data_IF_688016152168
#
_entry.id   IF_688016152168
#
_cell.length_a   1.000
_cell.length_b   1.000
_cell.length_c   1.000
_cell.angle_alpha   90.00
_cell.angle_beta   90.00
_cell.angle_gamma   90.00
#
_symmetry.space_group_name_H-M   'P 1'
#
loop_
_entity.id
_entity.type
_entity.pdbx_description
1 polymer ?
#
# COMPACT_ATOMS: atom_id res chain seq x y z
N UNK A 1 -0.87 42.82 4.41
CA UNK A 1 -1.20 41.55 3.71
C UNK A 1 -0.47 40.68 4.49
N UNK A 2 -1.10 39.45 4.81
CA UNK A 2 -1.14 38.13 5.63
C UNK A 2 -1.13 37.02 4.34
N UNK A 3 -0.88 35.58 4.67
CA UNK A 3 -0.76 34.52 3.75
C UNK A 3 -1.65 33.58 4.14
N UNK A 4 -2.75 33.49 3.31
CA UNK A 4 -3.55 31.78 3.93
C UNK A 4 -2.95 30.78 4.40
N UNK A 5 -3.50 30.34 5.51
CA UNK A 5 -2.93 29.27 6.49
C UNK A 5 -2.84 28.19 5.67
N UNK A 6 -4.02 27.78 4.65
CA UNK A 6 -4.45 26.70 3.83
C UNK A 6 -3.30 26.30 2.73
N UNK A 7 -3.24 27.73 1.99
CA UNK A 7 -2.93 27.78 0.57
C UNK A 7 -1.78 28.85 0.55
N UNK A 8 -1.44 29.77 0.82
CA UNK A 8 0.40 29.93 1.26
C UNK A 8 0.28 30.96 0.26
N UNK A 9 -1.30 31.63 -0.36
CA UNK A 9 -1.33 32.57 -1.64
C UNK A 9 -1.53 34.01 -0.22
N UNK A 10 -1.25 35.47 -0.86
CA UNK A 10 -0.75 36.59 0.14
C UNK A 10 -2.55 36.78 -0.33
N UNK A 11 -2.88 37.23 0.69
CA UNK A 11 -4.25 37.67 1.08
C UNK A 11 -4.27 39.52 1.99
N UNK A 12 -5.59 39.96 1.67
CA UNK A 12 -5.46 41.15 2.34
C UNK A 12 -5.96 40.64 3.65
N UNK A 13 -5.29 41.60 4.85
CA UNK A 13 -5.14 41.25 6.16
C UNK A 13 -6.62 40.89 7.01
N UNK A 14 -7.63 42.03 6.27
CA UNK A 14 -9.20 41.55 6.90
C UNK A 14 -10.39 41.07 6.48
N UNK A 15 -9.69 40.06 5.59
CA UNK A 15 -10.79 38.99 4.71
C UNK A 15 -10.86 37.44 5.85
N UNK A 16 -11.98 37.12 6.05
CA UNK A 16 -11.87 36.09 7.09
C UNK A 16 -11.97 34.88 5.93
N UNK A 17 -12.19 34.73 4.80
CA UNK A 17 -12.01 33.63 3.72
C UNK A 17 -10.85 33.93 2.45
N UNK A 18 -10.58 33.03 2.25
CA UNK A 18 -9.37 33.04 1.63
C UNK A 18 -10.38 32.92 0.00
N UNK A 19 -9.92 34.03 -1.02
CA UNK A 19 -10.86 34.11 -1.81
C UNK A 19 -10.27 32.94 -3.39
N UNK A 20 -9.10 32.36 -2.46
CA UNK A 20 -8.52 30.97 -3.78
C UNK A 20 -8.29 29.89 -3.17
N UNK A 21 -9.11 29.31 -2.19
CA UNK A 21 -9.46 28.24 -1.53
C UNK A 21 -10.18 28.07 -0.27
N UNK A 22 -10.92 28.96 -0.67
CA UNK A 22 -12.20 29.06 0.26
C UNK A 22 -11.86 29.02 2.14
N UNK A 23 -11.09 28.44 2.21
CA UNK A 23 -10.09 28.51 3.79
C UNK A 23 -10.84 29.57 4.64
N UNK A 24 -11.45 29.20 5.72
CA UNK A 24 -11.44 30.82 6.59
C UNK A 24 -10.07 30.12 7.70
N UNK A 25 -9.72 31.93 7.98
CA UNK A 25 -9.00 32.71 8.23
C UNK A 25 -8.93 33.51 9.65
N UNK A 26 -8.66 33.02 11.06
CA UNK A 26 -8.35 33.42 11.94
C UNK A 26 -8.00 35.11 12.19
N UNK A 27 -8.75 36.53 12.67
CA UNK A 27 -8.19 37.88 12.68
C UNK A 27 -7.73 37.48 14.29
N UNK A 28 -6.36 38.16 13.71
CA UNK A 28 -4.91 38.35 15.13
C UNK A 28 -5.52 39.82 15.24
N UNK A 29 -5.74 39.84 15.90
CA UNK A 29 -5.77 41.38 16.80
C UNK A 29 -4.45 41.51 16.77
N UNK A 30 -3.87 42.65 16.25
CA UNK A 30 -2.42 43.14 16.28
C UNK A 30 -2.68 44.61 17.24
N UNK A 31 -1.38 44.43 18.24
CA UNK A 31 -1.32 44.83 19.19
C UNK A 31 0.44 45.20 19.49
N UNK A 32 1.19 46.28 19.45
CA UNK A 32 2.11 46.68 19.01
C UNK A 32 3.20 47.19 20.18
N UNK A 33 4.50 46.67 20.14
CA UNK A 33 5.53 47.64 20.50
C UNK A 33 5.60 47.38 22.33
N UNK A 34 6.78 47.48 22.82
CA UNK A 34 8.18 47.63 22.40
C UNK A 34 9.09 46.62 23.38
N UNK A 35 10.52 46.83 22.92
CA UNK A 35 11.95 46.00 23.56
C UNK A 35 12.20 46.40 24.79
N UNK A 36 12.62 45.61 25.70
CA UNK A 36 13.72 45.63 26.40
C UNK A 36 14.86 44.24 26.75
N UNK A 37 16.05 44.61 26.80
CA UNK A 37 16.98 43.79 26.60
C UNK A 37 17.97 43.22 28.28
N UNK A 38 18.02 42.35 28.82
CA UNK A 38 18.78 42.01 30.15
C UNK A 38 19.10 40.68 30.10
N UNK A 39 20.36 40.85 30.91
CA UNK A 39 20.66 39.21 31.04
C UNK A 39 20.63 39.09 32.42
N UNK A 40 20.84 37.32 33.10
CA UNK A 40 21.60 37.05 34.30
C UNK A 40 21.39 35.66 34.45
N UNK A 41 20.96 34.67 34.93
CA UNK A 41 21.21 33.67 35.49
C UNK A 41 20.64 32.51 36.90
N UNK A 42 20.50 31.56 36.56
CA UNK A 42 21.08 30.64 38.17
C UNK A 42 19.38 30.27 39.10
N UNK A 43 19.10 29.43 38.40
CA UNK A 43 18.84 27.63 39.37
C UNK A 43 17.86 27.37 40.41
N UNK A 44 17.56 26.33 40.95
CA UNK A 44 17.35 25.58 41.99
C UNK A 44 15.82 25.82 42.71
N UNK A 45 14.91 24.60 41.88
CA UNK A 45 13.84 23.84 42.52
C UNK A 45 12.45 24.53 43.24
N UNK A 46 11.37 24.00 43.57
CA UNK A 46 10.62 22.18 43.98
C UNK A 46 9.82 21.75 43.28
N UNK A 47 9.20 20.47 43.54
CA UNK A 47 8.14 19.91 43.59
C UNK A 47 6.71 20.41 43.50
N UNK A 48 6.01 20.12 42.79
CA UNK A 48 4.38 18.87 43.03
C UNK A 48 3.01 19.68 42.77
N UNK A 49 2.20 18.84 41.99
CA UNK A 49 0.98 18.93 42.29
C UNK A 49 -0.07 18.99 41.36
N UNK A 50 -1.02 17.95 40.41
CA UNK A 50 -2.02 18.13 40.02
C UNK A 50 -3.23 18.57 40.95
N UNK A 51 -4.39 18.74 40.32
CA UNK A 51 -5.33 17.69 40.16
C UNK A 51 -6.16 17.27 38.74
N UNK A 52 -6.66 15.68 38.95
CA UNK A 52 -7.37 15.42 37.76
C UNK A 52 -8.72 16.08 37.96
N UNK A 53 -9.85 15.97 36.72
CA UNK A 53 -10.62 15.92 36.82
C UNK A 53 -11.57 15.07 35.75
N UNK A 54 -11.72 13.76 35.85
CA UNK A 54 -12.72 12.54 35.53
C UNK A 54 -14.47 12.91 34.67
N UNK A 55 -14.86 12.68 34.24
CA UNK A 55 -16.27 12.12 33.56
C UNK A 55 -16.72 11.54 32.35
N UNK A 56 -17.10 10.17 32.53
CA UNK A 56 -17.88 9.43 32.10
C UNK A 56 -18.39 9.65 30.61
N UNK A 57 -18.33 8.95 29.59
CA UNK A 57 -19.35 8.50 29.00
C UNK A 57 -20.17 6.96 29.18
N UNK A 58 -21.45 6.94 28.80
CA UNK A 58 -22.18 6.00 28.78
C UNK A 58 -22.52 5.19 27.29
N UNK A 59 -22.67 4.33 26.95
CA UNK A 59 -23.17 3.63 25.99
C UNK A 59 -24.84 3.44 26.62
N UNK A 60 -26.10 3.26 25.83
CA UNK A 60 -25.83 1.59 24.76
C UNK A 60 -27.06 2.20 23.80
N UNK A 61 -27.97 1.74 22.97
CA UNK A 61 -28.39 0.09 22.97
C UNK A 61 -28.54 -0.66 21.49
N UNK A 62 -29.11 -1.42 21.23
CA UNK A 62 -29.70 -2.12 19.82
C UNK A 62 -31.36 -2.75 20.36
N UNK A 63 -31.88 -2.88 18.94
CA UNK A 63 -33.18 -3.61 19.22
C UNK A 63 -33.27 -4.23 17.55
N UNK A 64 -33.58 -5.06 17.42
CA UNK A 64 -33.66 -6.45 16.01
C UNK A 64 -34.92 -7.37 16.02
N UNK A 65 -35.88 -6.93 15.00
CA UNK A 65 -36.84 -7.97 14.76
C UNK A 65 -37.61 -7.44 13.23
N UNK A 66 -38.08 -8.25 13.12
CA UNK A 66 -38.44 -9.94 12.95
C UNK A 66 -38.59 -10.45 11.71
N UNK A 67 -38.50 -11.68 10.86
CA UNK A 67 -39.35 -12.36 9.94
C UNK A 67 -40.57 -13.47 10.37
N UNK A 68 -40.79 -13.96 9.55
CA UNK A 68 -40.15 -15.21 8.50
C UNK A 68 -41.37 -15.53 7.50
N UNK A 69 -41.53 -16.51 7.06
CA UNK A 69 -42.22 -17.71 6.61
C UNK A 69 -42.88 -17.45 4.80
N UNK A 70 -43.25 -18.24 3.67
CA UNK A 70 -43.53 -19.64 3.14
C UNK A 70 -43.01 -20.55 2.25
N UNK A 71 -43.02 -21.75 1.83
CA UNK A 71 -43.13 -22.30 0.57
C UNK A 71 -44.19 -23.23 0.22
N UNK A 72 -44.56 -24.24 -0.21
CA UNK A 72 -43.27 -24.81 -1.34
C UNK A 72 -44.06 -25.55 -2.42
N UNK A 73 -42.76 -26.22 -3.77
CA UNK A 73 -42.39 -27.07 -4.30
C UNK A 73 -43.78 -27.75 -5.44
N UNK A 74 -43.14 -27.85 -6.52
CA UNK A 74 -43.02 -28.85 -7.70
C UNK A 74 -44.30 -30.36 -7.96
N UNK A 75 -44.31 -30.51 -9.20
CA UNK A 75 -43.02 -30.74 -10.83
C UNK A 75 -44.02 -31.91 -11.98
N UNK A 76 -43.20 -32.03 -12.82
CA UNK A 76 -42.87 -32.93 -13.74
C UNK A 76 -43.88 -33.46 -14.38
N UNK A 77 -43.64 -33.78 -16.25
CA UNK A 77 -43.68 -34.73 -16.71
C UNK A 77 -43.17 -34.42 -18.70
N UNK A 78 -42.87 -35.49 -19.62
CA UNK A 78 -42.06 -35.60 -20.75
C UNK A 78 -42.74 -36.43 -21.84
N UNK A 79 -41.89 -35.74 -22.97
CA UNK A 79 -42.08 -36.54 -24.00
C UNK A 79 -42.99 -37.13 -25.02
N UNK A 80 -42.56 -37.87 -26.44
CA UNK A 80 -41.59 -37.04 -27.62
C UNK A 80 -42.29 -37.18 -28.37
N UNK A 81 -41.71 -36.41 -29.92
CA UNK A 81 -41.46 -37.45 -31.10
C UNK A 81 -41.12 -36.14 -32.23
N UNK A 82 -40.61 -36.56 -33.24
CA UNK A 82 -39.80 -35.47 -34.70
C UNK A 82 -40.28 -36.35 -36.04
N UNK A 83 -40.02 -36.13 -36.97
CA UNK A 83 -39.83 -34.47 -37.91
C UNK A 83 -40.50 -34.46 -38.90
N UNK A 84 -41.28 -33.10 -39.16
CA UNK A 84 -41.10 -32.74 -40.88
C UNK A 84 -40.88 -31.51 -41.05
N UNK A 85 -40.49 -31.29 -42.12
CA UNK A 85 -40.54 -29.84 -43.12
C UNK A 85 -41.00 -29.53 -44.23
N UNK A 86 -41.21 -28.05 -44.72
CA UNK A 86 -41.79 -27.40 -44.30
C UNK A 86 -43.15 -26.93 -45.26
N UNK A 87 -43.62 -25.98 -44.66
CA UNK A 87 -44.55 -25.15 -46.08
C UNK A 87 -44.60 -23.58 -44.90
N UNK A 88 -44.48 -22.50 -45.88
CA UNK A 88 -43.92 -20.98 -45.34
C UNK A 88 -45.63 -20.29 -45.78
N UNK A 89 -46.18 -20.20 -44.60
CA UNK A 89 -47.29 -18.62 -44.50
C UNK A 89 -46.46 -17.78 -44.34
N UNK A 90 -46.86 -16.28 -45.14
CA UNK A 90 -46.51 -15.21 -44.53
C UNK A 90 -46.94 -13.88 -44.00
N UNK A 91 -47.84 -14.51 -42.72
CA UNK A 91 -47.69 -13.82 -41.87
C UNK A 91 -47.08 -13.28 -40.72
N UNK A 92 -45.96 -14.31 -40.48
CA UNK A 92 -44.89 -14.15 -39.49
C UNK A 92 -43.70 -13.29 -39.62
N UNK A 93 -44.04 -13.12 -40.59
CA UNK A 93 -42.94 -11.74 -41.15
C UNK A 93 -42.86 -10.53 -40.40
N UNK A 94 -44.28 -9.96 -40.18
CA UNK A 94 -44.28 -9.21 -39.14
C UNK A 94 -44.32 -8.67 -38.26
N UNK A 95 -44.19 -10.07 -37.33
CA UNK A 95 -43.72 -10.21 -35.48
C UNK A 95 -42.41 -10.24 -35.42
N UNK A 96 -41.85 -10.64 -36.05
CA UNK A 96 -40.09 -10.44 -36.19
C UNK A 96 -39.40 -9.21 -36.27
N UNK A 97 -40.29 -8.29 -36.37
CA UNK A 97 -39.51 -6.84 -36.53
C UNK A 97 -40.26 -5.97 -35.27
N UNK A 98 -40.97 -6.22 -34.48
CA UNK A 98 -41.07 -5.60 -33.12
C UNK A 98 -41.12 -6.12 -31.69
N UNK A 99 -40.11 -7.56 -32.08
CA UNK A 99 -39.75 -8.05 -30.17
C UNK A 99 -38.22 -7.73 -30.32
N UNK A 100 -37.68 -6.64 -31.20
CA UNK A 100 -35.92 -6.68 -30.86
C UNK A 100 -35.88 -5.13 -30.43
N UNK A 101 -36.61 -4.66 -29.88
CA UNK A 101 -36.38 -3.55 -29.24
C UNK A 101 -36.97 -3.29 -27.68
N UNK A 102 -36.64 -4.36 -26.80
CA UNK A 102 -36.94 -3.91 -25.44
C UNK A 102 -36.50 -4.72 -24.36
N UNK A 103 -35.46 -5.68 -24.59
CA UNK A 103 -34.36 -6.04 -24.14
C UNK A 103 -33.00 -5.74 -24.09
N UNK A 104 -32.69 -4.43 -24.29
CA UNK A 104 -31.75 -3.63 -23.23
C UNK A 104 -31.60 -3.76 -21.95
N UNK A 105 -31.19 -5.00 -21.48
CA UNK A 105 -30.64 -5.41 -19.81
C UNK A 105 -29.51 -3.97 -20.07
N UNK A 106 -29.92 -2.59 -19.83
CA UNK A 106 -28.82 -1.81 -19.27
C UNK A 106 -27.84 -3.00 -18.10
N UNK A 107 -26.83 -3.17 -18.50
CA UNK A 107 -26.11 -3.50 -16.91
C UNK A 107 -26.12 -2.40 -16.64
N UNK A 108 -25.98 -2.58 -15.00
CA UNK A 108 -26.27 -1.49 -14.40
C UNK A 108 -25.30 -0.68 -14.70
N UNK A 109 -25.35 0.87 -15.44
CA UNK A 109 -24.28 1.87 -15.72
C UNK A 109 -23.92 2.34 -14.14
N UNK A 110 -22.58 2.00 -14.05
CA UNK A 110 -21.79 2.15 -12.96
C UNK A 110 -21.54 3.67 -12.66
N UNK A 111 -22.46 4.60 -11.81
CA UNK A 111 -22.92 5.73 -11.93
C UNK A 111 -21.21 6.35 -11.14
N UNK A 112 -20.23 6.54 -12.26
CA UNK A 112 -18.73 6.64 -11.75
C UNK A 112 -18.89 8.18 -10.74
N UNK A 113 -18.45 7.89 -10.07
CA UNK A 113 -18.67 8.90 -8.97
C UNK A 113 -17.39 9.83 -9.27
N UNK A 114 -17.78 10.71 -10.31
CA UNK A 114 -16.53 12.16 -10.78
C UNK A 114 -16.28 12.31 -9.92
N UNK A 115 -17.07 12.93 -8.83
CA UNK A 115 -16.00 13.22 -7.42
C UNK A 115 -15.00 12.27 -6.68
N UNK A 116 -15.27 11.00 -6.61
CA UNK A 116 -13.86 10.15 -6.02
C UNK A 116 -13.15 9.58 -7.34
N UNK A 117 -13.44 9.54 -8.23
CA UNK A 117 -12.78 9.86 -9.49
C UNK A 117 -11.30 11.17 -9.68
N UNK A 118 -11.89 12.21 -9.41
CA UNK A 118 -11.20 13.09 -9.83
C UNK A 118 -10.54 13.49 -8.56
N UNK A 119 -10.79 13.21 -7.61
CA UNK A 119 -10.05 13.01 -6.13
C UNK A 119 -9.11 11.68 -6.24
N UNK A 120 -9.18 10.52 -6.74
CA UNK A 120 -8.22 9.70 -6.75
C UNK A 120 -7.00 10.50 -7.97
N UNK A 121 -7.68 10.84 -9.02
CA UNK A 121 -6.66 11.59 -10.01
C UNK A 121 -5.69 12.74 -9.42
N UNK A 122 -6.44 13.56 -8.45
CA UNK A 122 -5.48 14.57 -7.61
C UNK A 122 -4.69 14.20 -6.67
N UNK A 123 -5.19 12.57 -5.93
CA UNK A 123 -4.56 12.32 -5.20
C UNK A 123 -3.34 11.68 -5.66
N UNK A 124 -3.50 11.19 -6.74
CA UNK A 124 -2.19 9.78 -7.48
C UNK A 124 -0.98 11.23 -8.21
N UNK A 125 -1.32 12.09 -8.75
CA UNK A 125 -0.88 13.47 -9.08
C UNK A 125 -0.22 14.03 -8.41
N UNK A 126 -0.21 14.27 -6.77
CA UNK A 126 0.17 15.11 -5.70
C UNK A 126 1.27 13.66 -5.34
N UNK A 127 0.73 12.51 -5.57
CA UNK A 127 2.15 11.29 -4.75
C UNK A 127 3.24 11.61 -6.03
N UNK A 128 2.56 11.44 -7.36
CA UNK A 128 4.35 11.47 -7.93
C UNK A 128 4.54 12.67 -8.12
N UNK A 129 4.02 13.70 -7.86
CA UNK A 129 4.78 15.36 -7.77
C UNK A 129 5.87 15.06 -6.42
N UNK A 130 5.33 14.36 -5.67
CA UNK A 130 5.96 14.48 -4.69
C UNK A 130 7.02 13.30 -4.74
N UNK A 131 7.08 12.04 -5.15
CA UNK A 131 7.96 11.28 -5.55
C UNK A 131 8.64 11.97 -6.42
N UNK A 132 8.84 12.90 -7.04
CA UNK A 132 9.70 13.24 -8.06
C UNK A 132 10.48 14.11 -7.43
N UNK A 133 10.03 15.13 -6.45
CA UNK A 133 10.69 16.10 -5.78
C UNK A 133 11.41 15.50 -4.99
N UNK A 134 11.16 14.58 -4.20
CA UNK A 134 11.76 13.89 -3.45
C UNK A 134 13.01 13.32 -3.74
N UNK A 135 12.80 12.43 -4.73
CA UNK A 135 14.18 12.06 -5.06
C UNK A 135 15.42 13.07 -5.72
N UNK A 136 14.95 14.45 -5.77
CA UNK A 136 16.10 15.32 -5.96
C UNK A 136 16.56 15.72 -4.44
N UNK A 137 15.53 15.68 -3.33
CA UNK A 137 15.35 16.18 -2.02
C UNK A 137 15.32 15.44 -1.08
N UNK A 138 15.80 14.25 -0.68
CA UNK A 138 14.84 13.52 -0.04
C UNK A 138 15.04 13.62 1.68
N UNK A 139 13.50 14.09 2.04
CA UNK A 139 13.16 14.22 3.45
C UNK A 139 13.54 12.96 4.32
N UNK A 140 14.47 12.93 5.51
CA UNK A 140 15.03 12.93 6.19
C UNK A 140 14.69 13.18 7.54
N UNK A 141 14.02 12.31 8.49
CA UNK A 141 13.93 12.30 9.95
C UNK A 141 12.64 13.55 9.92
N UNK A 142 12.55 14.48 9.09
CA UNK A 142 11.42 15.06 9.15
C UNK A 142 9.83 14.84 9.15
N UNK A 143 8.93 15.09 9.54
CA UNK A 143 7.01 14.54 9.25
C UNK A 143 6.86 14.80 8.03
N UNK A 144 6.47 14.36 7.74
CA UNK A 144 6.05 14.96 6.16
C UNK A 144 4.32 15.36 6.32
N UNK A 145 4.11 16.48 5.40
CA UNK A 145 2.97 17.01 5.25
C UNK A 145 1.51 16.38 5.35
N UNK A 146 1.79 15.14 4.56
CA UNK A 146 0.76 13.92 3.67
C UNK A 146 1.47 12.83 4.83
N UNK A 147 0.98 12.47 5.78
CA UNK A 147 1.58 11.34 6.47
C UNK A 147 0.95 9.85 6.42
N UNK A 148 0.91 10.35 4.90
CA UNK A 148 0.29 8.37 4.37
C UNK A 148 0.88 7.87 2.99
N UNK A 149 1.95 9.23 2.73
CA UNK A 149 2.84 8.81 1.82
C UNK A 149 3.93 7.89 1.51
N UNK A 150 4.73 7.60 2.69
CA UNK A 150 5.63 6.18 3.34
C UNK A 150 4.54 4.95 3.31
N UNK A 151 3.36 4.88 3.42
CA UNK A 151 2.46 4.01 3.69
C UNK A 151 2.51 3.42 2.12
N UNK A 152 2.35 4.48 0.89
CA UNK A 152 1.99 3.96 -0.59
C UNK A 152 3.32 3.24 -0.94
N UNK A 153 4.36 4.31 -0.63
CA UNK A 153 5.73 3.86 -0.88
C UNK A 153 5.99 2.44 -0.41
N UNK A 154 5.56 1.96 0.86
CA UNK A 154 5.88 0.77 1.29
C UNK A 154 4.83 -0.22 0.51
N UNK A 155 3.60 -0.25 -0.29
CA UNK A 155 3.13 -0.69 -0.95
C UNK A 155 3.37 -1.30 -2.11
N UNK A 156 3.52 0.06 -2.90
CA UNK A 156 4.07 0.02 -4.51
C UNK A 156 5.53 -0.60 -4.55
N UNK A 157 6.44 -0.66 -3.29
CA UNK A 157 7.49 -1.44 -3.81
C UNK A 157 7.41 -2.67 -2.94
N UNK A 158 6.60 -2.84 -2.27
CA UNK A 158 6.10 -4.10 -2.56
C UNK A 158 5.80 -5.41 -3.58
N UNK A 159 4.55 -4.50 -4.22
CA UNK A 159 3.72 -4.97 -5.02
C UNK A 159 4.54 -5.08 -6.32
N UNK A 160 5.59 -4.16 -6.67
CA UNK A 160 6.17 -4.24 -7.79
C UNK A 160 7.40 -5.14 -7.52
N UNK A 161 8.49 -5.08 -6.33
CA UNK A 161 8.87 -6.56 -6.34
C UNK A 161 8.74 -7.76 -6.18
N UNK A 162 7.51 -8.29 -5.75
CA UNK A 162 6.43 -9.44 -5.69
C UNK A 162 6.22 -9.81 -7.38
N UNK A 163 5.80 -8.89 -7.85
CA UNK A 163 5.44 -8.75 -9.29
C UNK A 163 6.97 -9.18 -9.94
N UNK A 164 7.78 -8.57 -9.73
CA UNK A 164 9.09 -8.81 -10.63
C UNK A 164 9.87 -10.29 -10.33
N UNK A 165 9.27 -10.69 -8.89
CA UNK A 165 9.88 -11.72 -8.44
C UNK A 165 9.18 -12.94 -9.21
N UNK A 166 7.56 -12.80 -8.73
CA UNK A 166 6.96 -13.91 -8.91
C UNK A 166 7.21 -14.34 -10.78
N UNK A 167 7.35 -12.78 -11.75
CA UNK A 167 7.04 -13.20 -13.04
C UNK A 167 8.58 -13.49 -13.61
N UNK A 168 9.73 -13.56 -12.42
CA UNK A 168 10.95 -14.12 -13.02
C UNK A 168 11.02 -15.56 -12.64
N UNK A 169 10.29 -15.81 -11.56
CA UNK A 169 10.49 -17.72 -11.55
C UNK A 169 9.37 -18.61 -12.10
N UNK A 170 8.26 -17.98 -12.29
CA UNK A 170 7.70 -18.30 -13.76
C UNK A 170 8.30 -18.53 -14.94
N UNK A 171 9.14 -17.46 -15.12
CA UNK A 171 10.09 -17.42 -16.50
C UNK A 171 11.22 -18.79 -16.15
N UNK A 172 11.87 -18.74 -15.37
CA UNK A 172 12.90 -19.73 -14.88
C UNK A 172 12.50 -20.95 -14.85
N UNK A 173 11.07 -21.51 -14.61
CA UNK A 173 10.39 -22.69 -14.74
C UNK A 173 10.24 -23.16 -15.93
N UNK A 174 9.73 -22.18 -16.87
CA UNK A 174 9.41 -22.47 -18.03
C UNK A 174 10.20 -22.05 -18.53
N UNK A 175 11.39 -22.06 -18.28
CA UNK A 175 12.54 -22.18 -19.38
C UNK A 175 13.51 -23.45 -18.97
N UNK A 176 13.48 -24.13 -17.74
CA UNK A 176 13.65 -25.42 -17.72
C UNK A 176 12.68 -26.67 -18.61
N UNK A 177 11.83 -26.28 -18.54
CA UNK A 177 10.53 -27.06 -18.94
C UNK A 177 9.84 -26.49 -19.89
N UNK A 178 9.28 -26.99 -21.15
CA UNK A 178 8.43 -26.40 -22.38
C UNK A 178 6.86 -26.01 -21.90
N UNK A 179 6.30 -26.39 -20.54
CA UNK A 179 5.15 -26.63 -20.40
C UNK A 179 4.24 -24.81 -20.00
N UNK A 180 2.92 -24.38 -20.32
CA UNK A 180 2.70 -23.86 -19.32
C UNK A 180 1.82 -24.35 -18.11
N UNK A 181 2.72 -23.55 -17.15
CA UNK A 181 2.19 -23.66 -15.66
C UNK A 181 1.08 -22.91 -15.30
N UNK A 182 -0.12 -22.90 -15.02
CA UNK A 182 -1.17 -21.61 -14.83
C UNK A 182 -1.36 -21.09 -13.66
N UNK A 183 -0.59 -21.91 -12.38
CA UNK A 183 -0.78 -21.23 -11.00
C UNK A 183 -0.17 -19.90 -10.90
N UNK A 184 0.29 -19.11 -11.64
CA UNK A 184 0.88 -18.03 -11.99
C UNK A 184 0.39 -16.97 -10.79
N UNK A 185 -0.81 -17.05 -10.19
CA UNK A 185 -1.34 -16.07 -9.40
C UNK A 185 -1.56 -16.26 -7.79
N UNK A 186 -1.17 -17.53 -6.96
CA UNK A 186 -1.18 -17.97 -6.00
C UNK A 186 0.38 -17.44 -5.57
N UNK A 187 1.52 -17.87 -6.27
CA UNK A 187 3.08 -17.83 -6.24
C UNK A 187 2.95 -16.06 -5.76
N UNK A 188 2.31 -15.08 -6.86
CA UNK A 188 2.17 -13.32 -6.70
C UNK A 188 1.62 -13.27 -5.68
N UNK A 189 0.40 -13.79 -4.75
CA UNK A 189 -0.02 -13.47 -2.99
C UNK A 189 1.27 -13.82 -2.26
N UNK A 190 1.46 -14.68 -2.68
CA UNK A 190 2.42 -15.68 -1.23
C UNK A 190 3.96 -14.55 -1.21
N UNK A 191 4.42 -13.88 -2.40
CA UNK A 191 5.83 -13.40 -2.50
C UNK A 191 5.06 -11.73 -2.01
N UNK A 192 3.89 -11.04 -2.06
CA UNK A 192 3.42 -10.03 -1.92
C UNK A 192 3.15 -10.10 -0.28
N UNK A 193 2.53 -11.34 0.02
CA UNK A 193 2.50 -11.27 1.71
C UNK A 193 3.99 -11.17 2.61
N UNK A 194 5.13 -12.63 1.59
CA UNK A 194 6.05 -12.55 2.28
C UNK A 194 6.98 -10.81 1.79
N UNK A 195 7.01 -10.47 1.33
CA UNK A 195 7.75 -8.90 1.32
C UNK A 195 6.92 -7.97 2.02
N UNK A 196 5.76 -7.84 1.96
CA UNK A 196 5.02 -7.04 3.04
C UNK A 196 5.44 -6.92 4.18
N UNK A 197 5.37 -8.47 5.10
CA UNK A 197 5.39 -8.90 6.32
C UNK A 197 6.63 -8.65 7.04
N UNK A 198 7.82 -9.24 6.14
CA UNK A 198 9.37 -8.98 6.33
C UNK A 198 9.67 -7.57 6.14
N UNK A 199 9.17 -6.84 5.58
CA UNK A 199 9.41 -5.38 5.40
C UNK A 199 8.60 -4.32 6.50
N UNK A 200 7.42 -4.94 7.07
CA UNK A 200 6.84 -4.39 7.96
C UNK A 200 7.78 -4.60 9.26
N UNK A 201 8.56 -5.38 9.59
CA UNK A 201 9.47 -5.79 11.13
C UNK A 201 9.84 -4.42 10.84
N UNK A 202 10.72 -3.64 9.49
CA UNK A 202 11.80 -2.37 9.53
C UNK A 202 10.85 -1.63 10.33
N UNK A 203 9.13 -1.05 9.84
CA UNK A 203 8.86 0.18 10.25
C UNK A 203 8.14 -0.24 11.52
N UNK A 204 7.67 -1.40 12.50
CA UNK A 204 7.95 -2.01 13.75
C UNK A 204 9.17 -1.56 14.71
N UNK A 205 10.48 -1.77 14.01
CA UNK A 205 11.16 -1.48 14.96
C UNK A 205 11.45 -0.35 15.05
N UNK A 206 11.32 0.62 14.07
CA UNK A 206 11.51 2.37 14.11
C UNK A 206 10.85 2.90 14.86
N UNK A 207 9.42 2.21 14.66
CA UNK A 207 7.87 2.36 15.94
C UNK A 207 8.44 1.88 17.19
N UNK A 208 8.78 0.94 17.86
CA UNK A 208 8.56 0.34 18.93
C UNK A 208 10.25 1.18 19.52
N UNK A 209 11.58 1.80 18.74
CA UNK A 209 12.36 2.17 19.21
C UNK A 209 12.11 3.60 19.66
N UNK A 210 11.41 4.06 18.76
CA UNK A 210 10.71 5.63 18.88
C UNK A 210 10.24 5.55 20.26
N UNK A 211 9.27 4.91 19.90
CA UNK A 211 8.16 4.93 21.13
C UNK A 211 8.91 4.12 22.98
N UNK A 212 9.61 3.49 23.17
CA UNK A 212 10.03 2.92 24.26
C UNK A 212 11.31 3.21 24.47
N UNK A 213 12.30 3.61 23.60
CA UNK A 213 13.60 3.94 23.88
C UNK A 213 14.20 5.28 23.99
N UNK A 214 13.27 5.61 22.95
CA UNK A 214 13.61 7.16 22.37
C UNK A 214 12.54 8.42 23.12
N UNK A 215 11.39 7.31 23.36
CA UNK A 215 10.50 8.35 24.43
C UNK A 215 10.16 9.46 23.06
N UNK A 216 9.35 9.56 22.24
CA UNK A 216 8.97 10.14 20.96
C UNK A 216 7.56 9.71 20.72
N UNK A 217 6.88 10.58 20.96
CA UNK A 217 5.25 10.58 20.18
C UNK A 217 5.23 10.61 18.64
N UNK A 218 5.17 9.11 18.17
CA UNK A 218 5.20 9.19 16.63
C UNK A 218 3.55 7.73 16.86
N UNK A 219 3.16 7.86 15.90
CA UNK A 219 2.33 7.44 15.12
C UNK A 219 2.73 5.96 14.54
N UNK A 220 2.12 4.84 14.08
CA UNK A 220 2.12 3.56 13.36
C UNK A 220 2.69 4.67 11.98
N UNK A 221 1.52 5.30 11.51
CA UNK A 221 1.93 5.74 10.04
C UNK A 221 2.90 6.64 9.70
N UNK A 222 3.07 7.32 11.08
CA UNK A 222 4.45 8.26 11.08
C UNK A 222 5.81 7.13 10.61
N UNK A 223 6.08 5.81 11.03
CA UNK A 223 7.05 4.76 10.98
C UNK A 223 6.89 4.58 9.45
N UNK A 224 6.16 4.49 9.00
CA UNK A 224 5.90 4.02 7.45
C UNK A 224 6.37 5.19 6.92
N UNK A 225 6.04 6.66 7.27
CA UNK A 225 6.88 7.59 6.75
C UNK A 225 8.03 7.96 6.69
N UNK A 226 8.79 7.84 8.07
CA UNK A 226 10.61 8.02 8.45
C UNK A 226 11.07 6.86 7.54
N UNK A 227 10.48 5.10 7.06
CA UNK A 227 11.66 4.11 6.72
C UNK A 227 10.95 4.88 5.06
N UNK A 228 9.83 5.00 4.35
CA UNK A 228 9.36 4.97 2.94
C UNK A 228 9.80 6.32 2.08
N UNK A 229 9.31 7.43 3.11
CA UNK A 229 9.14 8.59 2.39
C UNK A 229 11.22 9.54 1.87
N UNK A 230 12.24 8.64 2.55
CA UNK A 230 13.41 9.07 1.87
C UNK A 230 13.66 8.48 0.58
N UNK A 231 13.39 7.02 0.59
CA UNK A 231 13.53 6.36 -0.44
C UNK A 231 12.42 6.38 -1.73
N UNK A 232 11.63 7.52 -2.53
CA UNK A 232 11.45 7.82 -3.23
C UNK A 232 11.77 7.25 -4.61
N UNK A 233 13.09 6.85 -4.85
CA UNK A 233 13.54 5.94 -6.10
C UNK A 233 13.48 4.84 -6.06
N UNK A 234 13.55 3.72 -5.06
CA UNK A 234 13.01 2.56 -4.69
C UNK A 234 12.08 1.92 -5.09
N UNK A 235 11.18 2.91 -5.75
CA UNK A 235 9.76 2.73 -6.60
C UNK A 235 10.16 3.11 -7.95
N UNK A 236 10.61 3.69 -8.59
CA UNK A 236 11.10 3.64 -9.45
C UNK A 236 12.70 2.07 -9.97
N UNK A 237 13.05 1.75 -9.19
CA UNK A 237 13.98 0.77 -9.26
C UNK A 237 13.33 -0.36 -9.09
N UNK A 238 12.49 -0.60 -8.16
CA UNK A 238 11.17 -1.32 -8.52
C UNK A 238 10.24 -1.82 -9.50
N UNK A 239 9.99 -0.60 -10.18
CA UNK A 239 9.41 -1.06 -11.24
C UNK A 239 9.96 -1.38 -12.23
N UNK A 240 11.54 -0.34 -12.60
CA UNK A 240 12.21 -0.68 -13.83
C UNK A 240 12.16 -2.66 -13.56
N UNK A 241 12.72 -2.86 -12.36
CA UNK A 241 13.22 -4.36 -12.50
C UNK A 241 12.12 -5.15 -12.76
N UNK A 242 10.34 -4.80 -12.37
CA UNK A 242 9.56 -5.72 -12.63
C UNK A 242 9.04 -5.41 -14.48
N UNK A 243 9.57 -4.59 -15.12
CA UNK A 243 9.83 -4.10 -16.38
C UNK A 243 10.89 -5.11 -16.77
N UNK A 244 11.59 -4.92 -16.28
CA UNK A 244 13.10 -6.10 -16.79
C UNK A 244 12.60 -7.70 -16.77
N UNK A 245 12.09 -8.14 -15.55
CA UNK A 245 11.40 -9.38 -15.63
C UNK A 245 10.46 -9.90 -16.96
N UNK A 246 10.45 -8.93 -17.38
CA UNK A 246 9.51 -9.37 -18.99
C UNK A 246 10.62 -9.69 -19.94
N UNK A 247 11.51 -8.41 -20.23
CA UNK A 247 12.25 -8.46 -21.56
C UNK A 247 13.60 -9.36 -20.98
N UNK A 248 14.06 -9.76 -19.55
CA UNK A 248 15.17 -10.76 -18.93
C UNK A 248 15.11 -12.02 -20.24
N UNK A 249 16.71 -11.56 -21.03
CA UNK A 249 17.02 -12.75 -21.29
C UNK A 249 18.48 -13.59 -20.69
N UNK A 250 19.13 -14.13 -20.76
CA UNK A 250 20.14 -14.20 -20.10
C UNK A 250 21.66 -13.57 -19.51
N UNK A 251 21.38 -12.24 -20.48
CA UNK A 251 22.71 -11.66 -20.24
C UNK A 251 21.79 -9.90 -19.64
N UNK A 252 20.35 -9.69 -19.75
CA UNK A 252 19.89 -8.91 -18.36
C UNK A 252 19.28 -9.56 -17.71
N UNK A 253 18.99 -10.63 -17.11
CA UNK A 253 19.30 -11.51 -15.65
C UNK A 253 20.25 -10.76 -14.85
N UNK A 254 20.99 -10.64 -15.01
CA UNK A 254 22.23 -9.71 -13.91
C UNK A 254 21.71 -8.81 -13.80
N UNK A 255 21.45 -7.40 -14.99
CA UNK A 255 20.43 -6.36 -14.31
C UNK A 255 19.43 -6.42 -13.83
N UNK A 256 18.61 -7.29 -13.83
CA UNK A 256 17.18 -7.67 -13.14
C UNK A 256 17.78 -7.71 -11.42
N UNK A 257 18.62 -8.56 -11.75
CA UNK A 257 18.65 -8.70 -10.11
C UNK A 257 19.92 -7.86 -9.17
N UNK A 258 20.28 -6.85 -9.86
CA UNK A 258 21.43 -5.70 -9.18
C UNK A 258 19.99 -4.54 -9.55
N UNK A 259 19.28 -4.45 -10.07
CA UNK A 259 18.12 -3.62 -9.83
C UNK A 259 16.86 -3.66 -8.86
N UNK A 260 16.31 -5.03 -8.17
CA UNK A 260 16.22 -5.91 -7.24
C UNK A 260 16.75 -5.54 -6.09
N UNK A 261 18.46 -6.09 -5.78
CA UNK A 261 19.22 -5.77 -4.93
C UNK A 261 19.34 -4.19 -4.20
N UNK A 262 19.82 -3.73 -5.68
CA UNK A 262 19.52 -2.13 -5.13
C UNK A 262 18.35 -1.77 -4.58
N UNK A 263 17.07 -1.97 -4.71
CA UNK A 263 15.94 -1.77 -4.06
C UNK A 263 15.92 -1.54 -2.87
N UNK A 264 16.55 -3.17 -2.14
CA UNK A 264 16.43 -3.65 -1.22
C UNK A 264 17.42 -2.70 -0.07
N UNK A 265 18.58 -1.85 -0.62
CA UNK A 265 19.95 -2.13 -0.27
C UNK A 265 19.29 0.07 0.24
N UNK A 266 18.74 0.47 -0.71
CA UNK A 266 18.30 1.76 -0.42
C UNK A 266 17.51 1.65 1.01
N UNK A 267 16.32 0.73 0.90
CA UNK A 267 15.39 0.60 1.95
C UNK A 267 16.18 -0.02 3.38
N UNK A 268 17.43 -0.51 3.42
CA UNK A 268 18.27 -0.71 3.84
C UNK A 268 18.99 0.53 4.79
N UNK A 269 19.52 0.63 3.73
CA UNK A 269 20.45 2.60 4.49
C UNK A 269 18.92 3.70 4.68
N UNK A 270 18.07 3.60 4.37
CA UNK A 270 17.25 4.60 5.09
C UNK A 270 16.42 3.68 6.49
N UNK A 271 16.15 2.46 6.56
CA UNK A 271 15.86 1.97 7.88
C UNK A 271 17.50 2.20 8.92
N UNK A 272 18.40 2.32 8.30
CA UNK A 272 19.64 2.51 9.46
C UNK A 272 19.88 4.01 9.13
N UNK A 273 19.69 4.78 8.51
CA UNK A 273 19.73 6.50 8.41
C UNK A 273 18.58 6.84 9.98
N UNK A 274 17.47 6.31 9.88
CA UNK A 274 16.58 6.22 10.98
C UNK A 274 17.36 5.96 12.42
N UNK A 275 17.91 5.04 12.69
CA UNK A 275 18.10 4.36 13.48
C UNK A 275 19.85 5.86 14.18
N UNK A 276 20.38 6.55 13.61
CA UNK A 276 21.21 7.49 13.62
C UNK A 276 20.98 8.93 13.84
N UNK A 277 19.51 9.26 13.37
CA UNK A 277 18.96 10.58 13.33
C UNK A 277 17.88 10.62 14.96
N UNK A 278 17.95 10.05 15.28
CA UNK A 278 16.91 9.97 16.56
C UNK A 278 17.85 10.72 17.63
N UNK A 279 17.25 12.21 18.47
CA UNK A 279 18.00 13.00 18.93
C UNK A 279 18.18 12.54 20.14
N UNK A 280 17.16 11.88 20.64
CA UNK A 280 17.09 11.38 22.45
C UNK A 280 18.91 10.90 22.96
N UNK A 281 19.78 11.76 23.02
CA UNK A 281 21.01 11.07 23.25
C UNK A 281 21.06 10.38 24.70
N UNK A 282 20.70 8.53 24.54
CA UNK A 282 20.86 7.88 25.52
C UNK A 282 22.74 7.92 25.80
N UNK A 283 23.34 7.56 27.31
CA UNK A 283 24.26 7.60 27.26
C UNK A 283 24.92 6.37 26.17
N UNK A 284 24.64 5.58 26.09
CA UNK A 284 24.97 4.17 25.01
C UNK A 284 25.41 4.43 23.89
N UNK A 285 26.85 4.25 23.40
CA UNK A 285 27.25 4.29 22.03
C UNK A 285 26.09 3.98 20.87
N UNK A 286 26.27 4.68 20.41
CA UNK A 286 25.25 4.26 18.96
C UNK A 286 25.60 3.91 18.08
N UNK A 287 26.64 3.56 17.59
CA UNK A 287 27.54 2.48 16.72
C UNK A 287 27.22 1.29 17.12
N UNK A 288 26.93 0.61 18.79
CA UNK A 288 27.17 -0.94 18.68
C UNK A 288 25.90 -0.88 19.02
N UNK A 289 24.68 -0.12 19.59
CA UNK A 289 23.34 0.32 19.69
C UNK A 289 22.86 -0.19 18.49
N UNK A 290 23.19 0.79 17.09
CA UNK A 290 22.42 -0.20 15.87
C UNK A 290 22.78 -1.29 15.20
N UNK A 291 23.79 -1.71 15.35
CA UNK A 291 24.87 -3.01 15.06
C UNK A 291 23.78 -4.43 15.57
N UNK A 292 23.20 -4.02 17.32
CA UNK A 292 22.46 -4.88 17.86
C UNK A 292 21.07 -4.58 17.64
N UNK A 293 20.86 -3.55 16.98
CA UNK A 293 18.90 -3.49 16.28
C UNK A 293 19.10 -4.41 15.06
N UNK A 294 20.37 -3.98 14.00
CA UNK A 294 20.32 -4.69 12.57
C UNK A 294 20.17 -5.53 12.77
N UNK A 295 21.65 -6.38 13.68
CA UNK A 295 21.35 -8.27 13.85
C UNK A 295 19.77 -8.51 14.53
N UNK A 296 19.35 -8.15 15.51
CA UNK A 296 17.80 -9.03 16.59
C UNK A 296 16.98 -8.35 14.69
N UNK A 297 16.95 -6.85 14.28
CA UNK A 297 15.47 -6.95 13.14
C UNK A 297 16.16 -7.92 12.07
N UNK A 298 17.40 -8.12 11.39
CA UNK A 298 17.86 -9.25 10.64
C UNK A 298 16.89 -10.59 10.98
N UNK A 299 17.43 -11.16 12.31
CA UNK A 299 17.40 -12.55 12.51
C UNK A 299 15.87 -12.55 12.76
N UNK A 300 15.15 -11.42 13.47
CA UNK A 300 13.48 -11.71 13.00
C UNK A 300 13.18 -11.68 11.42
N UNK A 301 13.54 -11.14 10.81
CA UNK A 301 13.21 -11.05 9.14
C UNK A 301 13.95 -12.75 8.69
N UNK A 302 14.78 -13.18 8.43
CA UNK A 302 15.21 -14.64 8.67
C UNK A 302 14.19 -15.53 9.11
N UNK A 303 13.80 -15.81 10.44
CA UNK A 303 12.74 -16.40 10.91
C UNK A 303 11.30 -16.15 10.45
N UNK A 304 10.62 -15.21 10.03
CA UNK A 304 9.45 -14.75 9.57
C UNK A 304 9.72 -15.27 7.97
N UNK A 305 10.63 -14.78 7.65
CA UNK A 305 11.64 -15.26 6.06
C UNK A 305 11.67 -16.89 5.97
N UNK A 306 11.52 -17.94 6.97
CA UNK A 306 11.32 -19.20 6.83
C UNK A 306 10.09 -19.46 7.08
N UNK A 307 9.52 -18.90 8.04
CA UNK A 307 7.92 -19.61 8.34
C UNK A 307 7.35 -19.27 7.26
N UNK A 308 7.07 -18.01 6.26
CA UNK A 308 6.46 -17.92 5.36
C UNK A 308 7.54 -18.34 4.35
N UNK A 309 8.10 -18.99 3.68
CA UNK A 309 9.20 -19.44 2.51
C UNK A 309 8.63 -20.40 2.39
N UNK A 310 8.20 -21.77 3.54
CA UNK A 310 8.33 -23.00 3.42
C UNK A 310 6.33 -23.21 2.74
N UNK A 311 5.65 -22.02 2.77
CA UNK A 311 4.66 -22.26 2.05
C UNK A 311 4.77 -21.76 0.23
N UNK A 312 6.21 -21.38 0.27
CA UNK A 312 5.97 -20.77 -1.35
C UNK A 312 7.07 -21.52 -1.64
N UNK A 313 8.38 -22.30 -0.80
CA UNK A 313 8.57 -23.56 -1.48
C UNK A 313 7.86 -24.86 -1.63
N UNK A 314 7.23 -24.97 -1.02
CA UNK A 314 6.04 -26.34 -0.78
C UNK A 314 5.31 -25.78 -2.86
N UNK A 315 4.47 -24.78 -3.06
CA UNK A 315 4.24 -24.27 -3.95
C UNK A 315 5.01 -24.15 -4.86
N UNK A 316 6.33 -23.44 -5.11
CA UNK A 316 7.61 -23.89 -6.08
C UNK A 316 7.60 -25.50 -6.62
N UNK A 317 8.04 -26.05 -5.80
CA UNK A 317 7.58 -27.44 -5.72
C UNK A 317 6.98 -28.08 -6.33
N UNK A 318 5.73 -28.23 -6.27
CA UNK A 318 4.46 -28.27 -6.55
C UNK A 318 3.92 -27.88 -8.26
N UNK A 319 4.64 -26.67 -8.72
CA UNK A 319 4.64 -26.04 -9.61
C UNK A 319 6.17 -26.94 -10.72
N UNK A 320 6.75 -27.69 -10.03
CA UNK A 320 7.88 -28.18 -10.28
C UNK A 320 7.27 -29.87 -10.91
N UNK A 321 6.72 -29.73 -9.99
CA UNK A 321 6.44 -31.66 -10.21
C UNK A 321 5.06 -31.76 -11.02
N UNK A 322 4.03 -30.87 -11.23
CA UNK A 322 3.09 -30.93 -11.62
C UNK A 322 3.13 -31.09 -13.57
N UNK A 323 4.60 -30.12 -13.95
CA UNK A 323 5.33 -29.89 -14.89
C UNK A 323 5.85 -31.11 -15.40
N UNK A 324 6.98 -31.19 -14.46
CA UNK A 324 7.60 -33.00 -14.61
C UNK A 324 6.73 -33.88 -15.47
N UNK A 325 5.87 -34.33 -14.49
CA UNK A 325 4.78 -35.36 -14.62
C UNK A 325 4.08 -35.62 -15.93
N UNK A 326 3.32 -34.19 -16.86
CA UNK A 326 3.38 -33.70 -17.69
C UNK A 326 4.58 -33.98 -19.23
N UNK A 327 5.53 -34.53 -18.86
CA UNK A 327 7.11 -34.60 -19.56
C UNK A 327 6.78 -36.32 -19.44
N UNK A 328 6.26 -37.11 -18.39
CA UNK A 328 6.23 -38.60 -18.56
C UNK A 328 5.17 -38.99 -19.13
N UNK A 329 5.07 -39.31 -20.75
CA UNK A 329 4.27 -39.85 -21.24
C UNK A 329 4.32 -41.50 -20.72
N UNK A 330 2.65 -42.27 -20.51
CA UNK A 330 2.68 -43.54 -20.13
C UNK A 330 3.61 -44.26 -21.39
N UNK A 331 4.70 -44.88 -21.16
CA UNK A 331 5.39 -45.36 -21.67
C UNK A 331 5.28 -47.30 -21.80
N UNK A 332 4.28 -47.26 -20.87
CA UNK A 332 3.75 -48.82 -20.48
C UNK A 332 2.35 -49.05 -20.77
N UNK A 333 1.89 -49.01 -21.98
CA UNK A 333 0.61 -49.44 -22.53
C UNK A 333 0.29 -50.19 -24.01
#
# INVERSE_FOLDING_TARGET
>A
MKFCINCGKEIKDKVKFCPFCGAEQKEVSTVTEPVVEKVVNEEVNDEKKQPVVEIKVPSEEVVQSEQPVEEPNQPIKEQPKQPSQPTMNQENQQKYQQQQSNNQQQAPLISINHGSVNQLTDNSKNYFSYLNKNIAKPNIGGQNTNGYFGLVSYVLISLFSSLAISHSIGKAVRFGTMGYADSKFPLLIQLFLLILVTQLINVTTVYVLSGKIFREEISFLDSFDRVYAPISLAIYTSLFAFVLSFVSTIGLSFLFVVMLLFTYFLTSVSFIANLWVSQNQTQRNKFYWTIGVIIVSFIVQIIVGLMLGDIIGTSIAEIISNVTDSFTPNMFL
#
